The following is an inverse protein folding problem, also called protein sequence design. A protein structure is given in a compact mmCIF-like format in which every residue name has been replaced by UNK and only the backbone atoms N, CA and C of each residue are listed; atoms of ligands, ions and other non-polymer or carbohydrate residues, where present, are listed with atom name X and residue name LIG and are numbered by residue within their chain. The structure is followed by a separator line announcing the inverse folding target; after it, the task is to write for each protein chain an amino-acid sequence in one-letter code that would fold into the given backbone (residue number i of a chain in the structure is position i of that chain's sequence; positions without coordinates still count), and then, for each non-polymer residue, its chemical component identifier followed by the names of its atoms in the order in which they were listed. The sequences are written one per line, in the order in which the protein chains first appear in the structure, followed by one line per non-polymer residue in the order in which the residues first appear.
data_IF_963186695788
#
_entry.id   IF_963186695788
#
_cell.length_a   1.000
_cell.length_b   1.000
_cell.length_c   1.000
_cell.angle_alpha   90.00
_cell.angle_beta   90.00
_cell.angle_gamma   90.00
#
_symmetry.space_group_name_H-M   'P 1'
#
loop_
_entity.id
_entity.type
_entity.pdbx_description
1 polymer ?
#
# COMPACT_ATOMS: atom_id res chain seq x y z
N UNK A 1 -49.21 -3.30 16.12
CA UNK A 1 -48.49 -2.16 15.20
C UNK A 1 -46.81 -1.95 15.21
N UNK A 2 -46.92 -1.32 16.30
CA UNK A 2 -45.61 -0.94 17.03
C UNK A 2 -44.15 -1.26 17.35
N UNK A 3 -44.63 -3.14 17.70
CA UNK A 3 -43.80 -4.10 17.52
C UNK A 3 -43.22 -4.43 15.71
N UNK A 4 -44.22 -4.89 15.82
CA UNK A 4 -43.56 -4.54 13.98
C UNK A 4 -42.95 -3.57 13.07
N UNK A 5 -43.24 -3.08 13.41
CA UNK A 5 -42.76 -1.41 13.19
C UNK A 5 -40.68 -1.66 13.98
N UNK A 6 -41.00 -1.51 14.89
CA UNK A 6 -39.37 -1.88 15.59
C UNK A 6 -39.12 -3.06 14.84
N UNK A 7 -39.24 -4.06 15.06
CA UNK A 7 -38.99 -5.07 14.73
C UNK A 7 -38.62 -5.16 12.79
N UNK A 8 -39.00 -3.96 11.84
CA UNK A 8 -38.81 -4.00 10.99
C UNK A 8 -37.45 -3.02 10.94
N UNK A 9 -37.85 -1.88 11.49
CA UNK A 9 -36.18 -0.62 11.93
C UNK A 9 -35.53 -1.48 12.74
N UNK A 10 -35.66 -2.31 13.38
CA UNK A 10 -34.36 -2.98 13.68
C UNK A 10 -33.08 -3.76 12.60
N UNK A 11 -34.09 -4.49 12.42
CA UNK A 11 -33.66 -5.01 10.81
C UNK A 11 -32.96 -4.43 9.84
N UNK A 12 -33.38 -3.26 9.74
CA UNK A 12 -32.68 -2.22 8.54
C UNK A 12 -32.05 -1.96 9.30
N UNK A 13 -31.99 -1.71 9.95
CA UNK A 13 -30.44 -0.90 10.72
C UNK A 13 -29.17 -1.66 11.23
N UNK A 14 -29.50 -2.74 11.66
CA UNK A 14 -28.71 -4.64 11.52
C UNK A 14 -28.05 -4.26 10.22
N UNK A 15 -29.06 -4.48 9.11
CA UNK A 15 -28.55 -4.64 7.63
C UNK A 15 -27.42 -3.40 7.00
N UNK A 16 -28.04 -2.37 7.69
CA UNK A 16 -26.81 -1.02 7.34
C UNK A 16 -25.49 -0.96 8.28
N UNK A 17 -25.61 -1.67 9.57
CA UNK A 17 -24.84 -1.35 10.48
C UNK A 17 -23.44 -3.00 9.37
N UNK A 18 -24.00 -3.85 9.14
CA UNK A 18 -23.68 -4.78 8.49
C UNK A 18 -22.52 -4.57 7.00
N UNK A 19 -23.62 -3.86 6.59
CA UNK A 19 -23.05 -3.46 5.05
C UNK A 19 -21.43 -2.54 5.64
N UNK A 20 -21.86 -1.31 6.69
CA UNK A 20 -20.75 -0.31 6.61
C UNK A 20 -19.75 -1.03 7.22
N UNK A 21 -19.85 -2.24 8.29
CA UNK A 21 -18.59 -3.41 8.48
C UNK A 21 -18.04 -3.18 7.89
N UNK A 22 -18.81 -4.20 6.45
CA UNK A 22 -18.33 -4.56 5.56
C UNK A 22 -16.99 -3.44 4.78
N UNK A 23 -17.81 -2.17 4.48
CA UNK A 23 -16.66 -1.38 3.71
C UNK A 23 -15.45 -1.30 4.63
N UNK A 24 -15.82 -1.27 5.39
CA UNK A 24 -14.31 -0.60 6.41
C UNK A 24 -13.39 -1.85 6.67
N UNK A 25 -13.96 -2.79 6.45
CA UNK A 25 -13.51 -4.25 6.28
C UNK A 25 -12.63 -4.42 5.01
N UNK A 26 -13.34 -4.40 3.90
CA UNK A 26 -12.43 -3.72 2.60
C UNK A 26 -11.57 -2.32 2.78
N UNK A 27 -11.97 -1.46 3.00
CA UNK A 27 -10.91 -0.48 3.54
C UNK A 27 -9.76 -1.11 4.34
N UNK A 28 -9.57 -1.97 5.14
CA UNK A 28 -8.66 -1.85 6.11
C UNK A 28 -7.68 -3.06 5.32
N UNK A 29 -8.73 -3.87 4.73
CA UNK A 29 -8.07 -4.93 3.90
C UNK A 29 -6.64 -4.30 2.59
N UNK A 30 -7.14 -3.36 1.82
CA UNK A 30 -6.82 -2.42 0.90
C UNK A 30 -5.39 -1.75 1.21
N UNK A 31 -5.67 -1.02 2.22
CA UNK A 31 -4.95 -0.30 2.90
C UNK A 31 -3.74 -1.21 3.30
N UNK A 32 -4.00 -2.13 4.36
CA UNK A 32 -3.20 -3.26 4.43
C UNK A 32 -2.01 -3.91 3.48
N UNK A 33 -2.78 -3.92 2.31
CA UNK A 33 -1.86 -4.16 1.16
C UNK A 33 -1.23 -3.72 0.44
N UNK A 34 -1.64 -2.23 0.65
CA UNK A 34 -0.86 -1.21 0.12
C UNK A 34 0.85 -1.03 1.00
N UNK A 35 0.96 -1.33 2.12
CA UNK A 35 1.45 -1.07 3.20
C UNK A 35 2.59 -2.44 3.37
N UNK A 36 1.88 -3.85 2.78
CA UNK A 36 2.62 -4.79 2.75
C UNK A 36 3.63 -5.06 1.20
N UNK A 37 2.89 -4.25 0.18
CA UNK A 37 3.88 -3.93 -1.33
C UNK A 37 5.39 -2.92 -0.76
N UNK A 38 5.09 -2.06 -0.11
CA UNK A 38 6.48 -0.93 0.33
C UNK A 38 7.34 -1.80 0.35
N UNK A 39 7.91 -2.52 0.73
CA UNK A 39 9.29 -3.88 1.25
C UNK A 39 8.98 -5.35 0.61
N UNK A 40 7.56 -4.94 -0.08
CA UNK A 40 7.56 -6.43 -1.06
C UNK A 40 7.19 -7.99 -0.07
N UNK A 41 6.48 -7.69 0.62
CA UNK A 41 5.85 -8.62 2.02
C UNK A 41 4.93 -10.15 1.17
N UNK A 42 5.52 -10.87 0.12
CA UNK A 42 4.99 -11.70 -0.27
C UNK A 42 4.12 -12.38 0.56
N UNK A 43 4.45 -13.07 1.52
CA UNK A 43 3.49 -14.35 1.79
C UNK A 43 2.35 -13.72 2.55
N UNK A 44 2.46 -11.64 3.30
CA UNK A 44 1.31 -11.24 4.20
C UNK A 44 0.45 -10.75 2.58
N UNK A 45 0.98 -10.71 1.40
CA UNK A 45 0.03 -10.01 0.39
C UNK A 45 -0.38 -11.28 -0.74
N UNK A 46 -0.12 -12.75 -0.08
CA UNK A 46 -0.89 -13.44 -1.05
C UNK A 46 -1.70 -13.96 -0.04
N UNK A 47 -1.40 -14.27 0.97
CA UNK A 47 -2.78 -14.17 2.20
C UNK A 47 -3.77 -13.36 2.30
N UNK A 48 -3.82 -12.23 1.44
CA UNK A 48 -4.70 -11.31 1.33
C UNK A 48 -6.06 -11.83 0.63
N UNK A 49 -5.62 -12.64 -0.68
CA UNK A 49 -6.45 -13.29 -1.68
C UNK A 49 -7.63 -14.45 -0.90
N UNK A 50 -8.67 -14.34 -2.02
CA UNK A 50 -8.90 -15.57 -1.95
C UNK A 50 -8.50 -16.79 -2.52
N UNK A 51 -8.74 -17.92 -2.09
CA UNK A 51 -8.00 -19.25 -2.79
C UNK A 51 -8.54 -20.07 -3.37
N UNK A 52 -9.24 -19.35 -4.61
CA UNK A 52 -9.71 -19.60 -6.01
C UNK A 52 -9.16 -19.71 -7.01
N UNK A 53 -9.70 -20.81 -7.93
CA UNK A 53 -8.77 -20.73 -9.20
C UNK A 53 -9.09 -19.72 -10.15
N UNK A 54 -10.94 -18.87 -10.17
CA UNK A 54 -10.87 -17.61 -10.62
C UNK A 54 -10.50 -16.37 -10.15
N UNK A 55 -9.58 -16.82 -8.79
CA UNK A 55 -8.76 -15.00 -8.33
C UNK A 55 -7.77 -14.52 -9.51
N UNK A 56 -7.92 -13.35 -9.45
CA UNK A 56 -7.02 -12.89 -10.94
C UNK A 56 -6.34 -11.68 -10.31
N UNK A 57 -5.40 -11.30 -10.75
CA UNK A 57 -3.91 -10.45 -11.30
C UNK A 57 -3.93 -9.76 -12.24
N UNK A 58 -4.77 -8.86 -13.07
CA UNK A 58 -4.78 -8.27 -14.25
C UNK A 58 -4.21 -6.93 -14.49
N UNK A 59 -2.77 -6.77 -15.44
CA UNK A 59 -2.01 -5.96 -15.03
C UNK A 59 -1.59 -5.72 -16.57
N UNK A 60 -1.06 -4.68 -17.07
CA UNK A 60 -0.55 -4.20 -18.49
C UNK A 60 0.05 -5.48 -19.37
N UNK A 61 0.87 -6.19 -18.36
CA UNK A 61 1.71 -7.19 -19.24
C UNK A 61 0.85 -8.92 -19.16
N UNK A 62 -0.32 -8.43 -18.26
CA UNK A 62 -1.05 -10.00 -18.64
C UNK A 62 -2.05 -10.22 -17.16
N UNK A 63 -3.03 -11.26 -17.40
CA UNK A 63 -3.31 -11.91 -16.34
C UNK A 63 -2.64 -12.83 -15.49
N UNK A 64 -2.35 -12.86 -14.58
CA UNK A 64 -2.92 -13.71 -13.62
C UNK A 64 -3.19 -14.83 -12.75
N UNK A 65 -3.61 -16.14 -12.68
CA UNK A 65 -4.90 -16.76 -12.46
C UNK A 65 -4.34 -17.80 -10.97
N UNK A 66 -5.14 -17.67 -10.08
CA UNK A 66 -5.75 -18.61 -9.00
C UNK A 66 -3.51 -18.09 -8.06
N UNK A 67 -3.65 -18.85 -7.07
CA UNK A 67 -2.83 -19.22 -6.29
C UNK A 67 -1.54 -19.33 -6.85
N UNK A 68 -1.39 -20.27 -8.36
CA UNK A 68 0.18 -20.34 -8.99
C UNK A 68 0.66 -18.56 -9.76
N UNK A 69 -0.33 -18.50 -9.89
CA UNK A 69 -0.37 -16.89 -10.09
C UNK A 69 0.10 -15.63 -9.70
N UNK A 70 -0.60 -15.73 -8.50
CA UNK A 70 0.43 -15.14 -7.02
C UNK A 70 1.72 -15.16 -7.00
N UNK A 71 1.71 -16.55 -6.60
CA UNK A 71 3.02 -16.64 -6.49
C UNK A 71 4.44 -16.49 -7.98
N UNK A 72 3.92 -16.43 -8.96
CA UNK A 72 4.60 -16.34 -9.60
C UNK A 72 5.30 -14.90 -9.79
N UNK A 73 4.05 -14.23 -9.39
CA UNK A 73 4.30 -12.32 -9.88
C UNK A 73 4.60 -12.20 -8.38
N UNK A 74 4.62 -12.53 -6.83
CA UNK A 74 4.89 -11.79 -6.19
C UNK A 74 5.76 -12.60 -5.92
N UNK A 75 6.19 -13.49 -5.49
CA UNK A 75 6.77 -14.65 -5.16
C UNK A 75 8.70 -14.42 -5.78
N UNK A 76 9.24 -13.91 -6.89
CA UNK A 76 9.91 -13.80 -7.78
C UNK A 76 11.29 -12.98 -6.80
N UNK A 77 10.50 -11.77 -6.51
CA UNK A 77 10.91 -10.40 -5.71
C UNK A 77 11.58 -10.54 -4.16
N UNK A 78 13.16 -10.64 -4.18
CA UNK A 78 13.27 -11.13 -2.43
C UNK A 78 14.05 -9.75 -2.06
N UNK A 79 13.47 -8.66 -1.69
CA UNK A 79 13.78 -7.23 -1.35
C UNK A 79 14.54 -7.60 0.56
N UNK A 80 14.37 -8.76 0.67
CA UNK A 80 15.50 -8.94 1.63
C UNK A 80 16.89 -8.42 2.19
N UNK A 81 17.63 -8.25 1.02
CA UNK A 81 18.90 -8.33 0.21
C UNK A 81 19.55 -6.93 0.25
N UNK A 82 18.75 -6.24 0.04
CA UNK A 82 18.75 -4.78 -0.62
C UNK A 82 18.21 -3.77 -0.03
N UNK A 83 18.50 -2.84 0.61
CA UNK A 83 17.88 -1.61 1.66
C UNK A 83 17.23 -0.30 0.69
N UNK A 84 17.61 -0.65 -0.66
CA UNK A 84 17.28 0.12 -1.45
C UNK A 84 16.17 0.01 -2.49
N UNK A 85 15.55 -1.33 -2.52
CA UNK A 85 14.22 -1.40 -2.67
C UNK A 85 13.43 -0.45 -2.23
N UNK A 86 12.34 -0.26 -2.44
CA UNK A 86 10.84 0.33 -2.26
C UNK A 86 9.92 -0.01 -3.33
N UNK A 87 8.76 -0.53 -3.15
CA UNK A 87 7.51 -0.57 -3.53
C UNK A 87 6.36 0.31 -3.19
N UNK A 88 6.30 1.73 -3.15
CA UNK A 88 5.45 2.49 -2.36
C UNK A 88 4.10 2.62 -3.41
N UNK A 89 3.09 1.82 -3.20
CA UNK A 89 2.19 2.24 -3.69
C UNK A 89 1.01 2.51 -3.48
N UNK A 90 0.09 3.89 -2.62
CA UNK A 90 -0.70 4.21 -1.99
C UNK A 90 -2.05 3.98 -2.71
N UNK A 91 -2.72 3.42 -1.88
CA UNK A 91 -4.44 3.40 -2.45
C UNK A 91 -4.95 4.43 -1.93
N UNK A 92 -5.32 5.47 -2.37
CA UNK A 92 -6.22 6.66 -2.20
C UNK A 92 -7.89 7.16 -2.37
N UNK A 93 -8.11 7.99 -1.85
CA UNK A 93 -9.88 8.16 -2.42
C UNK A 93 -10.54 7.27 -2.68
N UNK A 94 -10.99 6.33 -1.94
CA UNK A 94 -11.37 5.14 -2.20
C UNK A 94 -13.36 4.77 -2.44
N UNK A 95 -13.70 4.50 -2.89
CA UNK A 95 -14.86 3.95 -3.15
C UNK A 95 -15.32 2.70 -3.02
N UNK A 96 -16.08 2.55 -1.96
CA UNK A 96 -16.12 1.08 -2.14
C UNK A 96 -17.82 0.75 -2.07
N UNK A 97 -18.27 -0.15 -3.11
CA UNK A 97 -19.95 -0.83 -3.40
C UNK A 97 -19.66 -2.21 -2.09
N UNK A 98 -20.94 -2.77 -1.62
CA UNK A 98 -20.84 -3.98 -1.03
C UNK A 98 -22.09 -4.33 -2.37
N UNK A 99 -22.72 -5.72 -2.90
CA UNK A 99 -23.61 -6.33 -3.22
C UNK A 99 -24.71 -6.04 -2.19
N UNK A 100 -25.73 -6.51 -3.20
CA UNK A 100 -27.26 -6.03 -2.06
C UNK A 100 -26.64 -7.34 -1.06
N UNK A 101 -26.43 -8.92 -1.59
CA UNK A 101 -26.15 -10.21 -1.06
C UNK A 101 -25.10 -10.04 0.30
N UNK A 102 -24.67 -8.99 0.46
CA UNK A 102 -23.51 -9.09 1.45
C UNK A 102 -22.41 -10.03 1.11
N UNK A 103 -22.28 -10.54 -0.25
CA UNK A 103 -20.77 -11.55 -0.02
C UNK A 103 -19.86 -11.03 -1.04
N UNK A 104 -20.38 -9.95 -1.97
CA UNK A 104 -18.96 -9.81 -2.90
C UNK A 104 -19.23 -7.84 -2.57
N UNK A 105 -18.09 -7.63 -2.98
CA UNK A 105 -17.89 -6.02 -2.91
C UNK A 105 -16.71 -5.66 -4.09
N UNK A 106 -17.38 -4.43 -4.53
CA UNK A 106 -16.06 -3.53 -5.76
C UNK A 106 -15.73 -2.55 -4.77
N UNK A 107 -14.53 -2.13 -5.27
CA UNK A 107 -13.59 -0.89 -5.01
C UNK A 107 -12.74 0.00 -5.62
N UNK A 108 -13.11 0.88 -5.72
CA UNK A 108 -11.85 1.67 -6.90
C UNK A 108 -10.71 2.63 -6.00
N UNK A 109 -9.42 2.61 -6.23
CA UNK A 109 -8.39 3.33 -5.57
C UNK A 109 -7.72 4.10 -6.58
N UNK A 110 -7.44 5.79 -6.20
CA UNK A 110 -5.99 5.99 -7.20
C UNK A 110 -5.09 5.22 -6.26
N UNK A 111 -4.42 4.44 -7.23
CA UNK A 111 -2.40 4.08 -6.48
C UNK A 111 -1.60 5.05 -7.52
N UNK A 112 -1.42 5.57 -6.15
CA UNK A 112 -0.13 6.33 -6.51
C UNK A 112 1.02 6.12 -5.53
N UNK A 113 2.57 6.24 -5.84
CA UNK A 113 3.80 6.12 -5.16
C UNK A 113 4.63 5.81 -6.52
N UNK A 114 6.20 5.16 -5.38
CA UNK A 114 7.34 5.93 -6.08
C UNK A 114 8.07 4.07 -5.66
N UNK A 115 8.53 4.13 -6.69
CA UNK A 115 9.56 2.18 -7.03
C UNK A 115 10.78 3.03 -7.37
N UNK A 116 11.83 2.23 -6.06
CA UNK A 116 13.42 2.08 -6.13
C UNK A 116 13.17 0.55 -6.34
N UNK A 117 13.64 0.13 -7.89
CA UNK A 117 13.83 -1.48 -7.66
C UNK A 117 15.38 -1.89 -8.40
N UNK A 118 16.37 -2.47 -6.87
CA UNK A 118 17.48 -3.01 -7.52
C UNK A 118 17.70 -4.09 -8.59
N UNK A 119 18.67 -3.24 -9.75
CA UNK A 119 18.64 -4.33 -10.77
C UNK A 119 20.12 -4.90 -11.43
N UNK A 120 20.63 -4.80 -9.91
CA UNK A 120 21.81 -5.78 -9.99
C UNK A 120 22.99 -4.83 -10.52
N UNK A 121 24.00 -5.05 -11.30
CA UNK A 121 25.12 -4.00 -11.69
C UNK A 121 24.68 -2.97 -12.43
N UNK A 122 23.46 -3.14 -13.30
CA UNK A 122 22.51 -2.03 -13.68
C UNK A 122 22.31 -0.74 -12.79
N UNK A 123 22.28 -1.02 -11.38
CA UNK A 123 22.24 0.21 -10.38
C UNK A 123 20.48 -0.57 -9.75
N UNK A 124 19.87 1.19 -9.28
CA UNK A 124 18.09 1.35 -9.01
C UNK A 124 17.80 2.04 -10.32
N UNK A 125 16.32 1.09 -10.55
CA UNK A 125 15.58 2.02 -11.18
C UNK A 125 14.93 2.71 -10.71
N UNK A 126 13.93 3.55 -11.09
CA UNK A 126 13.34 4.77 -10.36
C UNK A 126 11.94 5.41 -10.92
N UNK A 127 10.75 5.35 -10.00
CA UNK A 127 10.04 5.98 -11.22
C UNK A 127 8.86 6.48 -10.09
N UNK A 128 8.43 7.14 -10.78
CA UNK A 128 6.71 7.50 -9.85
C UNK A 128 5.71 7.12 -10.40
N UNK A 129 4.47 6.15 -9.75
CA UNK A 129 3.57 5.95 -11.18
C UNK A 129 2.13 6.30 -10.57
N UNK A 130 1.53 6.20 -11.19
CA UNK A 130 -0.13 6.73 -11.30
C UNK A 130 -1.07 5.81 -11.80
N UNK A 131 -2.29 5.94 -11.25
CA UNK A 131 -3.23 5.02 -11.70
C UNK A 131 -4.41 4.14 -11.06
N UNK A 132 -5.27 3.80 -11.34
CA UNK A 132 -6.06 3.19 -11.22
C UNK A 132 -6.28 1.54 -11.03
N UNK A 133 -6.81 1.36 -9.30
CA UNK A 133 -7.32 0.15 -8.99
C UNK A 133 -8.77 0.06 -9.22
N UNK A 134 -8.89 -1.13 -10.02
CA UNK A 134 -10.16 -1.40 -10.09
C UNK A 134 -10.84 -2.71 -9.40
N UNK A 135 -10.71 -3.06 -8.39
CA UNK A 135 -10.84 -4.62 -7.39
C UNK A 135 -12.19 -5.14 -7.08
N UNK A 136 -12.51 -6.47 -6.79
CA UNK A 136 -13.24 -7.20 -6.71
C UNK A 136 -12.99 -7.95 -5.51
N UNK A 137 -13.70 -8.37 -4.64
CA UNK A 137 -13.86 -8.42 -3.31
C UNK A 137 -14.87 -9.85 -3.01
N UNK A 138 -14.25 -10.44 -1.92
CA UNK A 138 -15.53 -11.61 -1.85
C UNK A 138 -15.01 -12.29 -0.48
N UNK A 139 -16.57 -12.39 0.48
CA UNK A 139 -16.17 -12.65 1.95
C UNK A 139 -16.84 -14.11 1.42
N UNK A 140 -15.62 -14.58 2.54
CA UNK A 140 -15.61 -16.30 2.73
C UNK A 140 -15.25 -16.33 4.01
N UNK A 141 -16.22 -17.13 5.19
CA UNK A 141 -16.24 -17.40 6.17
C UNK A 141 -16.07 -16.53 7.29
N UNK A 142 -17.23 -14.96 6.65
CA UNK A 142 -16.81 -13.82 7.51
C UNK A 142 -16.34 -12.99 7.11
N UNK A 143 -15.29 -13.08 6.65
CA UNK A 143 -14.16 -12.85 5.96
C UNK A 143 -13.50 -11.80 4.74
N UNK A 144 -13.39 -10.42 4.75
CA UNK A 144 -13.68 -10.01 2.84
C UNK A 144 -12.08 -10.64 2.97
N UNK A 145 -11.67 -10.84 1.38
CA UNK A 145 -10.49 -11.24 0.74
C UNK A 145 -10.70 -10.98 -0.80
N UNK A 146 -9.31 -10.35 -1.21
CA UNK A 146 -9.13 -10.09 -2.53
C UNK A 146 -9.27 -11.06 -3.54
N UNK A 147 -10.33 -10.84 -4.69
CA UNK A 147 -11.01 -11.66 -5.41
C UNK A 147 -10.36 -11.74 -6.85
N UNK A 148 -9.83 -10.10 -7.51
CA UNK A 148 -9.78 -9.71 -8.31
C UNK A 148 -9.24 -8.61 -8.24
N UNK A 149 -8.12 -8.21 -8.94
CA UNK A 149 -7.55 -6.71 -8.97
C UNK A 149 -6.91 -6.28 -10.15
N UNK A 150 -7.21 -5.25 -10.66
CA UNK A 150 -7.28 -4.58 -11.83
C UNK A 150 -6.83 -3.43 -11.57
N UNK A 151 -5.41 -3.18 -12.21
CA UNK A 151 -3.91 -2.37 -12.03
C UNK A 151 -4.88 -1.64 -13.75
N UNK A 152 -4.66 -0.21 -13.51
CA UNK A 152 -5.02 0.55 -14.97
C UNK A 152 -3.49 1.74 -14.33
N UNK A 153 -2.55 1.87 -15.19
CA UNK A 153 -1.55 2.88 -15.22
C UNK A 153 -2.40 4.07 -15.83
N UNK A 154 -1.79 4.71 -15.11
CA UNK A 154 -2.08 6.33 -15.64
C UNK A 154 -1.16 7.34 -16.51
N UNK A 155 -0.18 7.03 -15.39
CA UNK A 155 1.33 7.58 -15.85
C UNK A 155 2.31 7.06 -14.62
N UNK A 156 3.55 7.12 -15.76
CA UNK A 156 4.75 6.78 -15.12
C UNK A 156 6.16 7.40 -15.48
N UNK A 157 6.71 8.25 -14.33
CA UNK A 157 8.27 9.04 -14.71
C UNK A 157 9.28 8.96 -13.62
N UNK A 158 10.40 8.84 -14.08
CA UNK A 158 11.69 8.68 -13.53
C UNK A 158 11.66 10.43 -13.00
N UNK A 159 12.56 10.10 -11.55
CA UNK A 159 12.83 11.40 -11.21
C UNK A 159 13.74 12.10 -11.70
N UNK A 160 14.80 11.68 -12.97
CA UNK A 160 15.40 12.55 -13.22
C UNK A 160 14.96 13.54 -14.79
N UNK A 161 13.72 13.26 -15.17
CA UNK A 161 13.07 13.75 -15.94
C UNK A 161 11.56 15.01 -15.43
N UNK A 162 11.69 14.38 -14.04
CA UNK A 162 10.32 15.26 -13.21
C UNK A 162 8.76 14.85 -13.74
N UNK A 163 7.86 15.48 -13.88
CA UNK A 163 6.54 15.72 -14.43
C UNK A 163 6.64 16.59 -15.20
N UNK A 164 7.67 18.17 -14.38
CA UNK A 164 7.49 19.62 -15.49
C UNK A 164 9.09 19.66 -15.91
N UNK A 165 9.00 19.73 -17.38
CA UNK A 165 10.44 19.92 -18.04
C UNK A 165 11.36 20.71 -17.75
N UNK A 166 12.67 20.40 -17.00
CA UNK A 166 13.74 20.89 -16.34
C UNK A 166 13.62 22.64 -16.62
N UNK A 167 13.13 23.18 -17.69
CA UNK A 167 13.33 24.48 -18.55
C UNK A 167 12.20 25.43 -17.90
N UNK A 168 11.23 24.68 -17.08
CA UNK A 168 9.91 25.63 -16.42
C UNK A 168 10.00 24.99 -15.29
N UNK A 169 11.34 24.13 -14.26
CA UNK A 169 11.35 24.13 -12.80
C UNK A 169 11.95 25.50 -12.44
N UNK A 170 10.87 26.24 -11.44
CA UNK A 170 11.37 27.60 -11.02
C UNK A 170 13.01 26.92 -10.15
N UNK A 171 14.03 28.15 -10.52
CA UNK A 171 15.21 28.35 -10.10
C UNK A 171 14.85 28.25 -8.69
N UNK A 172 16.02 26.80 -8.02
CA UNK A 172 16.04 26.92 -6.47
C UNK A 172 16.16 28.41 -5.88
N UNK A 173 16.22 28.93 -5.30
CA UNK A 173 16.26 30.07 -4.24
C UNK A 173 18.18 29.62 -3.82
N UNK A 174 18.62 29.59 -4.30
CA UNK A 174 20.57 29.36 -3.49
C UNK A 174 19.88 29.98 -2.09
N UNK A 175 21.05 28.62 -0.84
CA UNK A 175 20.74 29.43 -0.14
C UNK A 175 21.50 30.62 0.82
N UNK A 176 21.19 31.84 1.39
CA UNK A 176 21.73 32.89 1.81
C UNK A 176 22.94 32.74 2.27
N UNK A 177 23.34 31.15 2.97
CA UNK A 177 25.00 31.08 3.16
C UNK A 177 25.24 29.39 2.58
N UNK A 178 26.64 29.54 2.73
CA UNK A 178 27.33 28.05 2.98
C UNK A 178 26.83 27.30 4.04
N UNK A 179 26.44 26.32 3.77
CA UNK A 179 25.88 25.07 4.48
C UNK A 179 26.57 24.38 4.80
N UNK A 180 26.67 24.46 6.41
CA UNK A 180 27.55 22.84 6.42
C UNK A 180 26.74 21.64 6.43
N UNK A 181 27.27 20.20 5.98
CA UNK A 181 26.63 19.06 5.53
C UNK A 181 25.65 18.38 7.00
N UNK A 182 24.70 18.54 6.88
CA UNK A 182 23.78 17.82 7.55
C UNK A 182 22.66 18.90 7.70
N UNK A 183 23.26 20.64 7.69
CA UNK A 183 22.64 21.73 8.33
C UNK A 183 21.30 21.94 7.63
N UNK A 184 19.94 22.33 7.94
CA UNK A 184 19.10 22.23 7.20
C UNK A 184 18.60 23.57 7.96
N UNK A 185 18.27 24.43 6.89
CA UNK A 185 18.06 26.13 6.88
C UNK A 185 16.45 25.83 7.11
N UNK A 186 16.10 25.64 8.46
CA UNK A 186 14.63 25.84 8.85
C UNK A 186 14.12 27.68 8.92
N UNK A 187 13.42 28.16 8.54
CA UNK A 187 13.57 29.71 8.60
C UNK A 187 12.98 29.79 9.85
N UNK A 188 12.73 30.75 10.47
CA UNK A 188 12.64 31.07 12.28
C UNK A 188 11.02 30.54 12.58
N UNK A 189 9.92 30.96 11.44
CA UNK A 189 9.01 30.52 11.19
C UNK A 189 8.25 29.31 10.80
N UNK A 190 9.70 28.15 10.89
CA UNK A 190 9.09 26.75 10.85
C UNK A 190 10.32 26.10 11.69
N UNK A 191 10.67 26.48 12.48
CA UNK A 191 11.44 26.40 13.51
C UNK A 191 10.40 25.34 14.76
N UNK A 192 10.89 23.97 14.89
CA UNK A 192 9.95 23.01 15.16
C UNK A 192 10.13 23.43 16.88
N UNK A 193 9.15 23.00 17.81
CA UNK A 193 9.17 23.29 19.50
C UNK A 193 9.98 22.17 19.96
N UNK A 194 10.51 20.97 19.06
CA UNK A 194 10.86 19.57 19.93
C UNK A 194 12.26 19.55 19.00
N UNK A 195 13.38 18.80 19.40
CA UNK A 195 14.11 18.34 18.45
C UNK A 195 13.63 17.17 18.07
N UNK A 196 13.96 16.50 17.03
CA UNK A 196 13.95 15.21 16.64
C UNK A 196 14.50 13.82 17.28
N UNK A 197 13.15 13.42 17.78
CA UNK A 197 13.83 12.33 18.88
C UNK A 197 14.22 10.69 18.13
N UNK A 198 15.32 10.53 18.02
CA UNK A 198 15.92 9.10 18.33
C UNK A 198 15.36 7.96 17.62
N UNK A 199 15.18 8.54 15.97
CA UNK A 199 15.47 7.35 15.03
C UNK A 199 15.85 8.34 13.69
N UNK A 200 17.18 7.69 13.36
CA UNK A 200 18.01 7.96 12.23
C UNK A 200 17.12 7.71 11.29
N UNK A 201 16.33 7.82 10.72
CA UNK A 201 15.37 7.89 9.19
C UNK A 201 16.26 7.80 8.05
N UNK A 202 17.64 7.66 8.02
CA UNK A 202 18.64 7.49 7.08
C UNK A 202 18.17 6.94 5.71
N UNK A 203 17.70 7.28 4.40
CA UNK A 203 17.81 6.93 3.73
C UNK A 203 19.04 6.37 3.50
N UNK A 204 19.41 5.07 2.76
CA UNK A 204 18.18 3.98 2.73
C UNK A 204 18.83 2.85 3.95
N UNK A 205 17.38 3.27 4.40
CA UNK A 205 17.43 2.34 6.07
C UNK A 205 16.74 0.65 5.81
N UNK A 206 16.26 0.43 4.49
CA UNK A 206 15.54 -1.11 4.70
C UNK A 206 14.19 -1.22 5.55
N UNK A 207 14.15 -0.32 6.58
CA UNK A 207 13.52 -0.82 7.68
C UNK A 207 12.04 -0.60 7.61
N UNK A 208 11.11 -1.95 7.80
CA UNK A 208 9.87 -1.49 8.15
C UNK A 208 8.98 -1.08 9.50
N UNK A 209 8.60 0.81 9.33
CA UNK A 209 8.03 0.93 10.41
C UNK A 209 6.95 0.09 10.76
N UNK A 210 7.16 -0.55 12.29
CA UNK A 210 5.95 -1.56 12.70
C UNK A 210 4.48 -1.41 12.50
N UNK A 211 3.79 -2.86 12.38
CA UNK A 211 2.62 -2.21 12.20
C UNK A 211 2.00 -2.44 13.54
N UNK A 212 1.08 -1.60 13.67
CA UNK A 212 0.25 -1.31 15.19
C UNK A 212 -1.12 -2.34 15.09
N UNK A 213 -0.96 -3.08 13.56
CA UNK A 213 -2.55 -3.91 13.02
C UNK A 213 -2.20 -5.23 12.96
N UNK A 214 -2.83 -6.16 12.82
CA UNK A 214 -2.86 -7.57 12.34
C UNK A 214 -3.24 -7.88 10.56
N UNK A 215 -2.92 -8.67 10.41
CA UNK A 215 -3.38 -9.15 8.73
C UNK A 215 -5.03 -9.06 8.89
N UNK A 216 -5.69 -8.14 7.82
CA UNK A 216 -7.34 -8.38 8.11
C UNK A 216 -8.07 -9.40 7.36
N UNK A 217 -7.05 -10.41 6.96
CA UNK A 217 -7.57 -11.85 6.50
C UNK A 217 -7.88 -12.60 7.43
N UNK A 218 -6.19 -13.11 7.56
CA UNK A 218 -6.02 -14.44 8.68
C UNK A 218 -6.13 -14.10 10.01
N UNK A 219 -6.16 -12.27 10.24
CA UNK A 219 -5.93 -12.10 12.05
C UNK A 219 -4.93 -12.30 12.83
N UNK A 220 -3.78 -12.32 11.77
CA UNK A 220 -2.52 -12.83 12.70
C UNK A 220 -1.22 -11.92 12.49
N UNK A 221 -0.46 -11.63 13.41
CA UNK A 221 0.82 -10.34 13.17
C UNK A 221 1.66 -10.92 11.72
N UNK A 222 2.19 -9.85 11.61
CA UNK A 222 2.68 -9.89 9.96
C UNK A 222 4.03 -9.93 10.44
N UNK A 223 4.56 -10.25 9.32
CA UNK A 223 6.26 -10.79 8.81
C UNK A 223 7.11 -9.40 8.82
N UNK A 224 6.68 -8.62 9.30
CA UNK A 224 7.63 -6.98 9.44
C UNK A 224 9.01 -7.54 10.59
N UNK A 225 8.72 -7.75 11.67
CA UNK A 225 9.37 -7.62 12.77
C UNK A 225 10.81 -9.01 12.14
N UNK A 226 10.21 -10.12 11.89
CA UNK A 226 11.47 -11.05 11.37
C UNK A 226 11.86 -10.72 10.24
N UNK A 227 11.38 -9.69 8.73
CA UNK A 227 12.48 -9.36 8.34
C UNK A 227 12.65 -8.08 8.42
N UNK A 228 12.72 -7.05 9.94
CA UNK A 228 13.68 -6.21 10.81
C UNK A 228 14.68 -6.88 10.96
N UNK A 229 15.06 -8.16 11.67
CA UNK A 229 15.74 -8.55 12.09
C UNK A 229 17.06 -9.05 11.24
N UNK A 230 16.95 -9.21 9.65
CA UNK A 230 17.53 -9.85 9.05
C UNK A 230 17.83 -8.32 7.99
N UNK A 231 17.92 -7.26 8.01
CA UNK A 231 18.99 -5.74 7.33
C UNK A 231 19.47 -5.39 7.58
N UNK A 232 20.54 -5.56 6.87
CA UNK A 232 22.24 -4.89 7.09
C UNK A 232 22.13 -3.07 7.63
N UNK A 233 22.76 -2.81 9.07
CA UNK A 233 23.23 -1.32 8.73
C UNK A 233 22.04 -0.70 10.12
N UNK A 234 21.05 -1.51 10.06
CA UNK A 234 19.87 -0.64 11.03
C UNK A 234 20.30 -1.10 12.66
N UNK A 235 20.54 0.10 13.54
CA UNK A 235 21.03 -0.10 14.57
C UNK A 235 19.81 0.25 15.53
N UNK A 236 19.12 -0.95 16.25
CA UNK A 236 18.21 -0.60 17.65
C UNK A 236 18.45 0.69 18.86
#
# INVERSE_FOLDING_TARGET
MAQKELEARLTAVEKELTRLKDIEAIRKLEHAYSFYLVMWMPDEIIDLFARRDDTTLEWPEGTFFGEDGLHRFFGNINPKKDPEFMHQMMHLSDVIDIAPDGKTGKGRWWGFGAMALPMGDAGVMQALACGIYENDFIKEDGVWKLWKIKWVPVYSGTLATGWVKPERVARPRPPARKMKEGEVVVPDWWKSDLPAKGIAYSYPSGYIFPFHFKHPVTGKKTGEEKRNARVKGIKK
#
